data_IF_454054090206
#
_entry.id   IF_454054090206
#
_cell.length_a   1.000
_cell.length_b   1.000
_cell.length_c   1.000
_cell.angle_alpha   90.00
_cell.angle_beta   90.00
_cell.angle_gamma   90.00
#
_symmetry.space_group_name_H-M   'P 1'
#
loop_
_entity.id
_entity.type
_entity.pdbx_description
1 polymer ?
#
# COMPACT_ATOMS: atom_id res chain seq x y z
N UNK A 1 22.04 1.71 -13.50
CA UNK A 1 21.64 1.54 -11.72
C UNK A 1 22.68 1.03 -10.87
N UNK A 2 23.01 1.20 -9.67
CA UNK A 2 23.98 0.19 -8.80
C UNK A 2 23.70 -0.80 -8.69
N UNK A 3 24.41 -2.10 -9.18
CA UNK A 3 24.22 -3.71 -8.46
C UNK A 3 25.36 -3.40 -7.46
N UNK A 4 24.58 -4.42 -6.47
CA UNK A 4 25.40 -4.48 -5.15
C UNK A 4 25.61 -6.74 -4.85
N UNK A 5 26.62 -7.34 -4.57
CA UNK A 5 26.22 -8.10 -4.55
C UNK A 5 25.94 -8.66 -2.91
N UNK A 6 24.81 -9.88 -2.73
CA UNK A 6 24.36 -10.05 -1.17
C UNK A 6 24.74 -11.30 -1.03
N UNK A 7 25.59 -12.15 -0.20
CA UNK A 7 26.22 -13.51 0.04
C UNK A 7 25.68 -13.77 1.40
N UNK A 8 24.40 -14.70 1.53
CA UNK A 8 23.69 -15.35 2.31
C UNK A 8 24.76 -16.88 2.33
N UNK A 9 24.95 -17.43 3.44
CA UNK A 9 25.11 -18.80 3.94
C UNK A 9 23.66 -19.18 4.29
N UNK A 10 23.77 -20.66 3.88
CA UNK A 10 22.87 -21.29 3.94
C UNK A 10 22.98 -22.83 4.02
N UNK A 11 21.82 -23.75 5.23
CA UNK A 11 23.05 -25.10 4.78
C UNK A 11 22.90 -25.73 3.77
N UNK A 12 23.31 -26.82 3.16
CA UNK A 12 23.54 -27.36 1.55
C UNK A 12 22.34 -28.17 1.20
N UNK A 13 21.62 -28.57 1.96
CA UNK A 13 20.17 -29.13 1.70
C UNK A 13 19.14 -28.22 1.60
N UNK A 14 19.46 -27.33 2.45
CA UNK A 14 18.26 -26.19 2.59
C UNK A 14 18.20 -25.63 0.61
N UNK A 15 20.06 -25.41 0.88
CA UNK A 15 20.45 -24.64 -0.71
C UNK A 15 19.68 -25.61 -1.66
N UNK A 16 20.08 -26.49 -2.09
CA UNK A 16 19.38 -27.95 -2.72
C UNK A 16 17.62 -27.79 -3.08
N UNK A 17 17.40 -27.82 -1.85
CA UNK A 17 15.70 -28.17 -1.52
C UNK A 17 15.05 -26.73 -2.33
N UNK A 18 15.63 -25.49 -2.08
CA UNK A 18 15.22 -24.34 -2.48
C UNK A 18 15.46 -23.95 -3.96
N UNK A 19 16.67 -24.45 -4.38
CA UNK A 19 16.28 -24.62 -5.62
C UNK A 19 15.43 -25.36 -6.78
N UNK A 20 15.03 -26.72 -6.01
CA UNK A 20 14.31 -27.96 -6.76
C UNK A 20 13.52 -26.88 -6.80
N UNK A 21 12.61 -26.75 -5.31
CA UNK A 21 11.72 -25.92 -5.60
C UNK A 21 11.03 -24.76 -6.55
N UNK A 22 12.30 -23.43 -6.76
CA UNK A 22 12.70 -22.55 -7.68
C UNK A 22 12.21 -23.18 -9.03
N UNK A 23 13.28 -24.29 -9.45
CA UNK A 23 13.06 -24.93 -11.03
C UNK A 23 11.56 -25.82 -11.31
N UNK A 24 11.15 -25.95 -9.76
CA UNK A 24 9.40 -26.50 -10.12
C UNK A 24 8.49 -25.15 -10.38
N UNK A 25 9.04 -23.93 -9.99
CA UNK A 25 7.98 -23.20 -11.04
C UNK A 25 9.06 -22.21 -11.89
N UNK A 26 9.64 -22.55 -12.30
CA UNK A 26 10.49 -22.04 -13.46
C UNK A 26 10.89 -20.73 -13.16
N UNK A 27 12.13 -20.60 -11.78
CA UNK A 27 12.43 -19.55 -11.18
C UNK A 27 13.73 -19.95 -10.63
N UNK A 28 14.65 -19.10 -10.74
CA UNK A 28 15.98 -19.19 -10.09
C UNK A 28 15.62 -18.86 -8.55
N UNK A 29 16.59 -19.48 -7.66
CA UNK A 29 16.67 -18.89 -6.47
C UNK A 29 17.07 -17.56 -6.53
N UNK A 30 17.91 -17.09 -6.94
CA UNK A 30 18.22 -15.59 -7.20
C UNK A 30 17.11 -14.56 -7.82
N UNK A 31 16.16 -15.31 -8.18
CA UNK A 31 14.97 -14.38 -8.16
C UNK A 31 13.91 -14.50 -7.29
N UNK A 32 14.14 -15.27 -7.10
CA UNK A 32 13.45 -15.48 -5.63
C UNK A 32 13.64 -14.60 -4.41
N UNK A 33 14.92 -14.98 -4.11
CA UNK A 33 15.42 -13.86 -3.17
C UNK A 33 15.56 -12.51 -3.80
N UNK A 34 15.41 -11.79 -4.69
CA UNK A 34 15.19 -10.94 -5.26
C UNK A 34 14.16 -10.26 -4.61
N UNK A 35 13.17 -11.04 -4.81
CA UNK A 35 11.93 -10.67 -5.16
C UNK A 35 11.09 -10.50 -3.31
N UNK A 36 11.67 -11.50 -2.83
CA UNK A 36 11.76 -11.51 -1.50
C UNK A 36 12.17 -10.47 -0.64
N UNK A 37 13.37 -9.43 -1.23
CA UNK A 37 13.95 -8.49 -0.64
C UNK A 37 13.06 -7.89 -0.94
N UNK A 38 12.36 -7.22 -1.46
CA UNK A 38 12.02 -6.11 -2.34
C UNK A 38 10.52 -6.25 -1.65
N UNK A 39 9.81 -7.13 -1.70
CA UNK A 39 8.90 -7.31 -1.05
C UNK A 39 8.80 -7.57 0.69
N UNK A 40 9.60 -7.77 1.01
CA UNK A 40 9.96 -7.26 2.75
C UNK A 40 10.34 -6.06 2.76
N UNK A 41 11.21 -5.65 1.55
CA UNK A 41 11.04 -3.87 1.76
C UNK A 41 9.91 -3.26 1.94
N UNK A 42 9.22 -3.49 0.86
CA UNK A 42 7.94 -2.83 0.42
C UNK A 42 6.75 -3.19 1.48
N UNK A 43 6.81 -4.17 2.37
CA UNK A 43 6.06 -4.74 3.36
C UNK A 43 6.87 -4.03 4.52
N UNK A 44 8.05 -3.91 5.16
CA UNK A 44 8.58 -2.87 6.28
C UNK A 44 8.32 -1.51 6.02
N UNK A 45 8.63 -0.93 4.64
CA UNK A 45 8.74 0.37 4.53
C UNK A 45 7.36 1.24 4.75
N UNK A 46 6.03 1.04 3.96
CA UNK A 46 4.72 1.34 4.36
C UNK A 46 4.28 1.36 6.22
N UNK A 47 4.77 0.82 7.29
CA UNK A 47 3.91 0.87 8.14
C UNK A 47 4.70 1.91 8.83
N UNK A 48 6.00 2.45 8.89
CA UNK A 48 6.27 3.77 9.87
C UNK A 48 5.94 5.43 8.48
N UNK A 49 5.50 5.36 7.25
CA UNK A 49 5.09 6.12 6.45
C UNK A 49 4.02 6.22 6.68
N UNK A 50 2.78 5.00 6.57
CA UNK A 50 1.94 5.81 7.12
C UNK A 50 1.19 6.32 7.97
N UNK A 51 1.73 5.56 9.25
CA UNK A 51 1.58 5.55 10.46
C UNK A 51 2.22 7.36 11.05
N UNK A 52 3.49 7.89 10.41
CA UNK A 52 3.51 8.97 10.31
C UNK A 52 2.76 10.14 9.58
N UNK A 53 2.15 9.88 8.25
CA UNK A 53 1.00 10.37 7.14
C UNK A 53 0.15 10.04 8.28
N UNK A 54 -0.73 9.12 8.18
CA UNK A 54 -1.90 9.08 8.97
C UNK A 54 -1.77 10.19 10.47
N UNK A 55 -0.77 10.14 10.93
CA UNK A 55 -0.99 10.60 13.02
C UNK A 55 -0.75 12.25 12.27
N UNK A 56 -0.38 12.50 11.13
CA UNK A 56 -0.20 14.09 10.62
C UNK A 56 -1.92 14.62 10.08
N UNK A 57 -2.15 13.56 9.35
CA UNK A 57 -3.37 13.37 9.21
C UNK A 57 -4.45 13.84 10.43
N UNK A 58 -4.31 13.03 11.20
CA UNK A 58 -5.51 13.00 12.26
C UNK A 58 -5.59 14.69 13.02
N UNK A 59 -3.61 14.78 13.58
CA UNK A 59 -3.44 16.32 13.99
C UNK A 59 -3.79 17.45 13.46
N UNK A 60 -4.09 17.47 11.78
CA UNK A 60 -4.19 18.88 11.21
C UNK A 60 -5.49 18.24 11.35
N UNK A 61 -6.68 17.66 11.92
CA UNK A 61 -8.53 17.24 11.91
C UNK A 61 -8.45 17.84 13.06
N UNK A 62 -7.63 17.61 14.08
CA UNK A 62 -8.02 18.04 15.53
C UNK A 62 -7.70 19.79 15.76
N UNK A 63 -6.64 19.93 15.12
CA UNK A 63 -6.50 21.13 15.00
C UNK A 63 -7.24 22.21 14.04
N UNK A 64 -8.36 21.68 13.55
CA UNK A 64 -9.11 22.62 12.63
C UNK A 64 -10.71 22.51 13.60
N UNK A 65 -11.13 21.40 14.28
CA UNK A 65 -11.68 21.08 15.40
C UNK A 65 -11.16 22.16 16.53
N UNK A 66 -10.11 22.42 16.79
CA UNK A 66 -9.77 22.87 17.73
C UNK A 66 -9.72 24.76 17.65
N UNK A 67 -9.82 24.93 16.42
CA UNK A 67 -9.91 26.17 15.86
C UNK A 67 -11.21 26.91 15.11
N UNK A 68 -12.11 25.71 15.30
CA UNK A 68 -13.54 25.96 15.31
C UNK A 68 -13.89 25.66 13.72
N UNK A 69 -12.90 25.21 12.99
CA UNK A 69 -13.45 25.13 11.50
C UNK A 69 -14.33 23.42 11.64
N UNK A 70 -15.22 23.58 12.56
CA UNK A 70 -16.35 22.83 12.02
C UNK A 70 -17.31 22.69 11.42
N UNK A 71 -17.80 21.80 10.44
CA UNK A 71 -18.47 21.37 9.47
C UNK A 71 -20.28 20.77 10.40
N UNK A 72 -21.14 20.77 10.23
CA UNK A 72 -22.41 19.98 10.72
C UNK A 72 -22.33 18.75 9.95
N UNK A 73 -22.49 17.41 10.74
CA UNK A 73 -22.72 16.21 10.20
C UNK A 73 -23.60 16.52 8.69
N UNK A 74 -25.26 17.15 9.32
CA UNK A 74 -25.99 17.61 8.17
C UNK A 74 -26.00 17.93 6.86
N UNK A 75 -25.15 18.81 7.38
CA UNK A 75 -24.30 19.54 5.54
C UNK A 75 -23.43 19.14 5.09
N UNK A 76 -22.93 18.40 5.39
CA UNK A 76 -22.13 17.48 5.12
C UNK A 76 -22.63 15.84 4.12
N UNK A 77 -23.69 15.56 5.29
CA UNK A 77 -24.30 15.05 4.64
C UNK A 77 -24.89 15.22 3.22
N UNK A 78 -25.93 16.24 3.32
CA UNK A 78 -26.80 16.88 1.94
C UNK A 78 -25.30 16.75 1.20
N UNK A 79 -24.24 17.18 1.17
CA UNK A 79 -23.25 17.81 -0.23
C UNK A 79 -23.04 16.66 -0.60
N UNK A 80 -22.82 15.22 -0.07
CA UNK A 80 -22.07 13.94 -0.41
C UNK A 80 -22.99 13.37 -0.64
N UNK A 81 -24.79 13.76 -0.32
CA UNK A 81 -25.66 12.74 -1.32
C UNK A 81 -26.02 13.34 -2.51
N UNK A 82 -25.56 14.55 -2.29
CA UNK A 82 -25.55 15.54 -3.87
C UNK A 82 -24.58 15.11 -5.22
N UNK A 83 -23.54 14.92 -5.00
CA UNK A 83 -22.40 13.84 -5.36
C UNK A 83 -22.68 13.15 -5.72
N UNK A 84 -23.13 12.25 -4.76
CA UNK A 84 -23.22 10.78 -5.20
C UNK A 84 -24.34 10.90 -6.11
N UNK A 85 -25.90 11.56 -6.74
CA UNK A 85 -26.93 11.50 -7.33
C UNK A 85 -25.90 11.74 -8.25
N UNK A 86 -25.56 13.16 -8.51
CA UNK A 86 -24.72 14.12 -9.41
C UNK A 86 -24.06 13.13 -10.39
N UNK A 87 -23.02 12.12 -10.13
CA UNK A 87 -22.11 10.88 -10.07
C UNK A 87 -23.34 9.60 -10.80
N UNK A 88 -24.65 9.26 -10.26
CA UNK A 88 -25.15 8.26 -10.65
C UNK A 88 -25.94 8.66 -11.89
N UNK A 89 -26.03 9.87 -12.28
CA UNK A 89 -26.70 10.73 -13.68
C UNK A 89 -25.60 10.86 -14.48
N UNK A 90 -24.51 10.64 -14.13
CA UNK A 90 -23.58 10.52 -15.47
C UNK A 90 -23.27 9.16 -15.55
N UNK A 91 -23.42 8.50 -14.82
CA UNK A 91 -23.46 6.73 -14.84
C UNK A 91 -24.12 6.42 -16.05
N UNK A 92 -25.62 6.36 -15.20
CA UNK A 92 -26.72 6.02 -16.12
C UNK A 92 -27.31 7.23 -17.31
N UNK A 93 -26.51 8.09 -17.32
CA UNK A 93 -26.64 8.79 -18.79
C UNK A 93 -25.51 8.72 -20.17
N UNK A 94 -24.43 8.14 -19.48
CA UNK A 94 -23.06 7.47 -20.37
C UNK A 94 -23.98 6.23 -20.66
N UNK A 95 -24.54 5.58 -19.85
CA UNK A 95 -25.05 4.17 -20.43
C UNK A 95 -26.02 3.96 -21.45
N UNK A 96 -26.85 5.28 -22.30
CA UNK A 96 -27.63 5.47 -23.47
C UNK A 96 -27.31 6.18 -24.45
#
# INVERSE_FOLDING_TARGET
MAQSNFTVRIEDELKAAFNEAAKANDRSGDELVRDFIRDYVLNQSPSVDHDSWFRGQVQTGLDSADAGRLIRGEDVEAEFSARRQATLRKINGSAA
#
